data_IF_551173426448
#
_entry.id   IF_551173426448
#
_cell.length_a   1.000
_cell.length_b   1.000
_cell.length_c   1.000
_cell.angle_alpha   90.00
_cell.angle_beta   90.00
_cell.angle_gamma   90.00
#
_symmetry.space_group_name_H-M   'P 1'
#
loop_
_entity.id
_entity.type
_entity.pdbx_description
1 polymer ?
#
# COMPACT_ATOMS: atom_id res chain seq x y z
N UNK A 1 19.30 2.33 -33.29
CA UNK A 1 18.90 2.93 -31.76
C UNK A 1 18.55 1.85 -31.06
N UNK A 2 18.97 1.71 -29.93
CA UNK A 2 18.46 -0.02 -28.91
C UNK A 2 17.43 0.73 -28.37
N UNK A 3 16.10 0.54 -28.71
CA UNK A 3 14.90 0.58 -27.65
C UNK A 3 14.81 0.02 -26.71
N UNK A 4 15.64 0.07 -25.46
CA UNK A 4 15.47 -0.09 -24.09
C UNK A 4 14.08 0.29 -23.66
N UNK A 5 13.23 -0.78 -24.06
CA UNK A 5 12.11 -0.74 -23.42
C UNK A 5 11.85 -2.44 -22.51
N UNK A 6 12.22 -2.16 -21.54
CA UNK A 6 12.35 -2.92 -19.83
C UNK A 6 10.66 -3.03 -19.79
N UNK A 7 9.92 -3.92 -20.31
CA UNK A 7 8.71 -4.29 -20.68
C UNK A 7 8.31 -5.59 -19.88
N UNK A 8 9.05 -6.01 -18.93
CA UNK A 8 9.11 -7.65 -18.38
C UNK A 8 9.81 -7.71 -16.97
N UNK A 9 8.71 -7.25 -16.24
CA UNK A 9 9.17 -7.95 -14.39
C UNK A 9 8.33 -7.30 -13.56
N UNK A 10 7.04 -6.67 -14.06
CA UNK A 10 6.37 -5.69 -12.79
C UNK A 10 4.81 -6.60 -12.44
N UNK A 11 4.55 -7.38 -13.15
CA UNK A 11 3.41 -8.61 -13.08
C UNK A 11 2.96 -8.83 -12.04
N UNK A 12 3.75 -8.82 -10.61
CA UNK A 12 3.26 -9.38 -9.36
C UNK A 12 4.74 -9.19 -8.47
N UNK A 13 4.64 -7.54 -8.34
CA UNK A 13 5.43 -7.03 -7.05
C UNK A 13 4.33 -6.71 -5.87
N UNK A 14 5.05 -7.37 -5.08
CA UNK A 14 4.44 -7.61 -3.57
C UNK A 14 3.64 -6.28 -3.00
N UNK A 15 2.59 -5.73 -2.45
CA UNK A 15 2.54 -4.37 -1.68
C UNK A 15 3.62 -4.14 -0.92
N UNK A 16 4.09 -4.72 -0.03
CA UNK A 16 5.67 -5.02 1.01
C UNK A 16 6.81 -3.93 0.11
N UNK A 17 6.78 -4.68 -1.19
CA UNK A 17 8.04 -4.64 -1.76
C UNK A 17 7.27 -3.07 -2.60
N UNK A 18 6.11 -2.51 -2.79
CA UNK A 18 6.06 -1.43 -3.67
C UNK A 18 5.84 -0.47 -2.29
N UNK A 19 5.84 -0.65 -1.41
CA UNK A 19 6.12 0.44 -0.06
C UNK A 19 7.39 0.54 0.19
N UNK A 20 8.59 -0.52 0.03
CA UNK A 20 10.07 -0.18 0.26
C UNK A 20 10.70 0.14 -0.95
N UNK A 21 10.16 0.42 -2.58
CA UNK A 21 10.70 1.11 -3.10
C UNK A 21 10.72 2.27 -3.39
N UNK A 22 8.92 2.69 -2.77
CA UNK A 22 8.17 4.01 -2.96
C UNK A 22 8.73 4.77 -1.47
N UNK A 23 9.19 4.11 -1.11
CA UNK A 23 10.04 5.16 0.06
C UNK A 23 11.07 5.21 0.60
N UNK A 24 11.18 6.60 1.23
CA UNK A 24 13.05 6.20 1.71
C UNK A 24 13.09 5.53 2.80
N UNK A 25 14.46 5.09 2.85
CA UNK A 25 14.53 4.35 4.15
C UNK A 25 14.23 5.11 5.50
N UNK A 26 14.57 6.08 5.43
CA UNK A 26 13.90 6.89 6.39
C UNK A 26 12.01 6.84 6.98
N UNK A 27 11.21 7.31 6.21
CA UNK A 27 9.90 7.02 5.81
C UNK A 27 9.68 6.04 5.86
N UNK A 28 9.85 4.42 5.52
CA UNK A 28 9.81 3.22 5.81
C UNK A 28 9.89 2.49 7.30
N UNK A 29 11.40 3.40 8.06
CA UNK A 29 11.85 3.31 9.04
C UNK A 29 10.57 4.13 10.34
N UNK A 30 9.86 4.90 10.01
CA UNK A 30 8.83 5.90 10.67
C UNK A 30 7.77 5.06 10.38
N UNK A 31 7.14 4.40 9.83
CA UNK A 31 6.15 4.37 8.82
C UNK A 31 5.76 3.50 10.29
N UNK A 32 5.82 2.82 11.21
CA UNK A 32 5.34 1.97 11.88
C UNK A 32 4.58 3.23 13.03
N UNK A 33 5.44 4.40 13.03
CA UNK A 33 5.19 5.53 14.21
C UNK A 33 4.02 6.19 13.56
N UNK A 34 3.82 6.20 12.55
CA UNK A 34 3.24 7.10 11.24
C UNK A 34 1.94 6.74 11.05
N UNK A 35 1.36 5.25 11.26
CA UNK A 35 0.50 4.84 10.88
C UNK A 35 -0.29 4.49 12.78
N UNK A 36 0.50 4.81 13.65
CA UNK A 36 0.48 4.09 15.47
C UNK A 36 0.40 2.56 15.79
N UNK A 37 1.12 1.95 14.55
CA UNK A 37 1.65 0.28 15.22
C UNK A 37 2.78 -0.10 15.07
N UNK A 38 2.93 -1.21 15.59
CA UNK A 38 4.00 -2.12 15.75
C UNK A 38 5.01 -2.44 14.98
N UNK A 39 5.96 -2.69 14.65
CA UNK A 39 7.21 -3.12 13.86
C UNK A 39 6.37 -3.89 13.12
N UNK A 40 6.02 -5.00 13.94
CA UNK A 40 5.30 -6.41 13.89
C UNK A 40 4.05 -6.22 12.74
N UNK A 41 3.30 -5.56 13.57
CA UNK A 41 1.88 -5.49 12.63
C UNK A 41 2.48 -4.80 11.54
N UNK A 42 3.27 -3.73 11.31
CA UNK A 42 3.01 -2.94 10.12
C UNK A 42 4.06 -3.56 8.79
N UNK A 43 4.83 -4.60 9.64
CA UNK A 43 5.02 -5.75 8.31
C UNK A 43 4.58 -6.57 7.76
N UNK A 44 3.18 -7.16 9.18
CA UNK A 44 2.62 -8.06 8.61
C UNK A 44 1.50 -7.49 7.91
N UNK A 45 0.90 -6.54 7.72
CA UNK A 45 -0.33 -6.01 6.94
C UNK A 45 0.51 -5.52 5.77
N UNK A 46 1.66 -5.18 5.50
CA UNK A 46 2.43 -4.29 4.31
C UNK A 46 2.52 -6.05 3.67
N UNK A 47 2.76 -6.85 4.08
CA UNK A 47 2.58 -8.37 3.62
C UNK A 47 1.48 -9.64 2.98
N UNK A 48 0.21 -8.54 3.98
CA UNK A 48 -0.71 -9.04 4.05
C UNK A 48 -1.81 -8.01 3.99
N UNK A 49 -1.59 -7.23 2.42
CA UNK A 49 -2.86 -6.12 2.44
C UNK A 49 -4.20 -6.34 2.60
N UNK A 50 -4.71 -7.54 2.29
CA UNK A 50 -6.32 -7.60 2.97
C UNK A 50 -6.32 -7.15 4.57
N UNK A 51 -5.14 -7.21 5.26
CA UNK A 51 -5.68 -7.43 6.46
C UNK A 51 -5.37 -5.66 7.05
N UNK A 52 -5.42 -4.99 6.39
CA UNK A 52 -5.37 -3.45 6.03
C UNK A 52 -6.87 -2.80 6.58
N UNK A 53 -7.36 -2.49 7.83
CA UNK A 53 -8.35 -1.22 7.99
C UNK A 53 -8.30 -0.57 7.70
N UNK A 54 -9.41 0.49 7.73
CA UNK A 54 -9.91 1.54 6.67
C UNK A 54 -9.06 2.75 7.36
N UNK A 55 -8.86 2.97 8.19
CA UNK A 55 -8.32 3.79 9.16
C UNK A 55 -6.75 3.59 9.01
N UNK A 56 -5.82 2.43 9.11
CA UNK A 56 -4.33 2.30 8.41
C UNK A 56 -4.41 3.04 6.80
N UNK A 57 -5.30 2.24 5.79
CA UNK A 57 -5.12 2.51 4.53
C UNK A 57 -5.15 4.38 4.39
N UNK A 58 -6.13 4.92 5.28
CA UNK A 58 -6.14 6.17 4.89
C UNK A 58 -5.12 6.95 5.50
N UNK A 59 -4.30 7.00 6.08
CA UNK A 59 -2.94 7.71 6.52
C UNK A 59 -2.03 6.53 5.47
N UNK A 60 -1.91 5.13 5.03
CA UNK A 60 -1.10 5.09 4.46
C UNK A 60 -0.68 5.33 3.02
N UNK A 61 -1.37 5.86 2.31
CA UNK A 61 -1.89 6.60 1.22
C UNK A 61 -1.50 7.68 0.80
N UNK A 62 -1.39 8.92 1.58
CA UNK A 62 -0.97 10.25 1.50
C UNK A 62 0.80 9.69 1.83
N UNK A 63 0.91 9.05 2.32
CA UNK A 63 2.78 8.85 2.49
C UNK A 63 2.94 8.21 1.80
N UNK A 64 2.33 7.39 0.90
CA UNK A 64 2.58 6.46 -0.50
C UNK A 64 3.09 7.77 -1.51
N UNK A 65 1.76 9.09 -1.64
CA UNK A 65 2.08 10.20 -2.09
C UNK A 65 1.28 9.22 -3.87
N UNK A 66 0.80 8.40 -3.78
CA UNK A 66 0.16 7.01 -5.06
C UNK A 66 -1.31 7.63 -4.78
N UNK A 67 -1.95 7.28 -6.28
CA UNK A 67 -3.40 7.42 -6.43
C UNK A 67 -4.08 6.31 -5.42
N UNK A 68 -5.32 6.65 -4.72
CA UNK A 68 -5.60 6.00 -3.78
C UNK A 68 -6.26 4.58 -4.24
N UNK A 69 -7.11 5.13 -5.25
CA UNK A 69 -8.31 4.25 -6.21
C UNK A 69 -6.97 3.32 -6.55
N UNK A 70 -6.06 3.38 -7.57
CA UNK A 70 -5.15 2.87 -8.19
C UNK A 70 -4.71 1.57 -7.12
N UNK A 71 -3.69 1.98 -5.96
CA UNK A 71 -3.10 1.39 -4.98
C UNK A 71 -4.54 0.37 -4.57
N UNK A 72 -5.36 0.97 -3.93
CA UNK A 72 -6.36 -0.08 -3.62
C UNK A 72 -6.71 -1.03 -4.83
N UNK A 73 -6.64 -1.22 -5.54
CA UNK A 73 -7.15 -2.01 -6.57
C UNK A 73 -6.10 -3.00 -6.97
N UNK A 74 -5.08 -2.25 -7.34
CA UNK A 74 -3.74 -3.34 -7.90
C UNK A 74 -3.37 -4.43 -6.54
N UNK A 75 -3.31 -3.73 -5.40
CA UNK A 75 -2.93 -4.83 -3.92
C UNK A 75 -4.16 -5.18 -3.25
N UNK A 76 -5.32 -5.18 -3.67
CA UNK A 76 -7.06 -5.52 -3.06
C UNK A 76 -6.56 -4.80 -1.44
N UNK A 77 -6.20 -3.61 -1.18
CA UNK A 77 -5.72 -2.94 0.12
C UNK A 77 -7.24 -3.38 1.06
N UNK A 78 -7.30 -4.03 2.42
CA UNK A 78 -8.35 -4.10 2.98
C UNK A 78 -9.27 -5.16 2.56
N UNK A 79 -9.71 -5.68 1.01
CA UNK A 79 -10.20 -6.25 0.90
C UNK A 79 -11.28 -7.55 1.59
N UNK A 80 -10.53 -8.08 2.63
CA UNK A 80 -11.05 -9.01 3.89
C UNK A 80 -11.55 -8.59 5.26
N UNK A 81 -10.92 -7.57 4.89
CA UNK A 81 -11.05 -6.62 6.16
C UNK A 81 -12.24 -5.43 6.32
N UNK A 82 -12.40 -4.72 5.20
CA UNK A 82 -13.25 -3.86 4.72
C UNK A 82 -14.91 -3.96 4.48
N UNK A 83 -16.13 -3.41 4.57
CA UNK A 83 -17.30 -3.19 4.48
C UNK A 83 -16.97 -2.34 3.49
N UNK A 84 -18.06 -3.07 2.60
CA UNK A 84 -18.92 -2.10 1.24
C UNK A 84 -18.92 -1.21 1.47
N UNK A 85 -19.28 -0.56 2.65
CA UNK A 85 -19.34 0.78 2.66
C UNK A 85 -18.16 1.71 2.92
N UNK A 86 -17.14 1.02 3.58
CA UNK A 86 -15.36 1.38 3.78
C UNK A 86 -15.17 1.55 2.59
N UNK A 87 -15.12 0.60 1.64
CA UNK A 87 -14.37 0.46 0.13
C UNK A 87 -14.99 1.36 -0.46
N UNK A 88 -16.56 1.55 -0.30
CA UNK A 88 -16.79 2.77 -1.26
C UNK A 88 -16.24 4.41 -1.09
N UNK A 89 -16.05 4.27 0.52
CA UNK A 89 -15.42 5.85 0.31
C UNK A 89 -13.99 5.59 0.21
N UNK A 90 -13.20 4.81 0.03
CA UNK A 90 -11.73 4.66 -0.76
C UNK A 90 -11.48 4.92 -1.96
N UNK A 91 -12.97 4.50 -2.55
CA UNK A 91 -13.05 4.65 -4.26
C UNK A 91 -13.71 5.63 -4.72
N UNK A 92 -14.06 6.63 -3.69
CA UNK A 92 -15.20 7.87 -3.87
C UNK A 92 -14.25 9.31 -3.36
N UNK A 93 -13.35 9.05 -3.03
CA UNK A 93 -12.54 10.03 -2.78
C UNK A 93 -11.63 10.87 -3.97
#
# INVERSE_FOLDING_TARGET
>A
MKTNTTKTTERNRSFYQHVLNTLSAADFKSLPQQLGLSQRMTTLRLRNPNLLDYPTIQKLVPILGADLKEVVQEYELGYDSLSAREYKKLMHI
#
